data_IF_490469044324
#
_entry.id   IF_490469044324
#
_cell.length_a   1.000
_cell.length_b   1.000
_cell.length_c   1.000
_cell.angle_alpha   90.00
_cell.angle_beta   90.00
_cell.angle_gamma   90.00
#
_symmetry.space_group_name_H-M   'P 1'
#
loop_
_entity.id
_entity.type
_entity.pdbx_description
1 polymer ?
#
# COMPACT_ATOMS: atom_id res chain seq x y z
N UNK A 1 -8.58 13.93 0.13
CA UNK A 1 -8.80 15.58 -0.07
C UNK A 1 -7.63 15.80 -0.71
N UNK A 2 -6.46 15.35 0.01
CA UNK A 2 -5.27 16.04 -0.82
C UNK A 2 -4.79 15.80 -2.45
N UNK A 3 -5.57 14.91 -2.80
CA UNK A 3 -5.35 14.54 -4.85
C UNK A 3 -6.09 15.77 -5.27
N UNK A 4 -7.47 15.95 -4.81
CA UNK A 4 -8.48 17.00 -5.38
C UNK A 4 -7.53 18.19 -5.49
N UNK A 5 -7.06 18.14 -4.39
CA UNK A 5 -6.55 19.73 -3.64
C UNK A 5 -5.20 19.88 -5.05
N UNK A 6 -4.33 19.37 -5.16
CA UNK A 6 -3.39 18.87 -6.26
C UNK A 6 -4.12 19.22 -7.40
N UNK A 7 -4.82 18.22 -7.75
CA UNK A 7 -5.56 18.61 -9.10
C UNK A 7 -6.34 19.74 -9.23
N UNK A 8 -6.29 19.92 -8.34
CA UNK A 8 -7.18 21.68 -8.45
C UNK A 8 -8.74 21.54 -8.27
N UNK A 9 -9.21 20.53 -8.01
CA UNK A 9 -10.77 20.24 -7.91
C UNK A 9 -11.28 21.02 -6.46
N UNK A 10 -9.97 20.68 -5.42
CA UNK A 10 -10.72 21.69 -4.05
C UNK A 10 -9.41 22.52 -3.83
N UNK A 11 -9.89 23.72 -3.77
CA UNK A 11 -9.05 24.75 -3.45
C UNK A 11 -8.58 24.24 -1.66
N UNK A 12 -7.38 24.41 -1.39
CA UNK A 12 -6.99 24.58 0.40
C UNK A 12 -6.94 26.13 0.46
N UNK A 13 -7.33 25.94 1.99
CA UNK A 13 -7.37 27.35 2.74
C UNK A 13 -6.05 27.74 3.10
N UNK A 14 -5.04 26.97 2.84
CA UNK A 14 -3.60 27.57 3.30
C UNK A 14 -2.30 27.03 2.62
N UNK A 15 -1.57 27.10 2.83
CA UNK A 15 0.05 26.55 2.01
C UNK A 15 0.10 26.83 0.58
N UNK A 16 0.91 25.82 -0.19
CA UNK A 16 1.33 25.91 -1.23
C UNK A 16 1.51 24.38 -1.71
N UNK A 17 1.23 24.58 -3.24
CA UNK A 17 1.66 23.15 -3.94
C UNK A 17 2.52 23.42 -5.21
N UNK A 18 3.82 22.56 -5.18
CA UNK A 18 4.63 22.92 -6.37
C UNK A 18 5.19 21.77 -6.62
N UNK A 19 4.95 21.69 -8.67
CA UNK A 19 5.99 20.75 -8.99
C UNK A 19 7.13 20.88 -9.18
N UNK A 20 7.93 20.15 -8.96
CA UNK A 20 9.34 20.08 -9.23
C UNK A 20 9.49 19.29 -10.07
N UNK A 21 10.13 20.28 -11.74
CA UNK A 21 10.46 19.19 -12.33
C UNK A 21 11.59 18.22 -12.69
N UNK A 22 11.12 17.30 -13.23
CA UNK A 22 12.65 16.03 -13.16
C UNK A 22 13.41 16.29 -13.84
N UNK A 23 14.80 16.05 -13.42
CA UNK A 23 16.13 16.09 -14.11
C UNK A 23 16.34 17.13 -15.13
N UNK A 24 15.36 17.08 -15.98
CA UNK A 24 16.36 17.86 -17.35
C UNK A 24 16.06 19.55 -16.97
N UNK A 25 15.81 20.44 -16.18
CA UNK A 25 16.14 21.50 -16.09
C UNK A 25 14.81 21.91 -16.36
N UNK A 26 13.92 21.46 -16.04
CA UNK A 26 12.43 22.16 -16.13
C UNK A 26 11.92 22.65 -14.87
N UNK A 27 11.45 24.22 -14.82
CA UNK A 27 11.62 25.09 -13.86
C UNK A 27 10.52 24.45 -12.94
N UNK A 28 10.86 25.32 -11.88
CA UNK A 28 9.37 24.85 -10.46
C UNK A 28 8.79 25.39 -10.88
N UNK A 29 6.78 24.90 -11.16
CA UNK A 29 6.01 25.50 -11.32
C UNK A 29 4.73 25.21 -10.10
N UNK A 30 4.75 26.51 -9.28
CA UNK A 30 3.63 26.53 -8.59
C UNK A 30 1.97 26.95 -8.66
N UNK A 31 1.43 25.22 -8.53
CA UNK A 31 0.11 25.24 -8.49
C UNK A 31 -1.07 25.67 -7.88
N UNK A 32 -0.72 26.50 -6.77
CA UNK A 32 -1.18 26.90 -5.73
C UNK A 32 -0.40 28.02 -4.88
N UNK A 33 -0.80 28.55 -4.38
CA UNK A 33 0.28 29.63 -3.43
C UNK A 33 -0.49 30.33 -2.41
N UNK A 34 -1.25 30.05 -1.37
CA UNK A 34 -2.43 30.79 -0.66
C UNK A 34 -1.58 32.22 -0.40
N UNK A 35 -0.06 32.25 0.07
CA UNK A 35 0.08 34.27 0.40
C UNK A 35 0.67 34.63 -0.55
N UNK A 36 0.72 33.94 -2.08
CA UNK A 36 1.08 34.82 -3.48
C UNK A 36 -0.20 34.74 -4.11
N UNK A 37 -1.35 34.65 -3.68
CA UNK A 37 -2.65 34.14 -4.52
C UNK A 37 -2.66 33.34 -5.77
N UNK A 38 -1.65 32.46 -5.79
CA UNK A 38 -1.87 31.81 -7.13
C UNK A 38 -2.94 30.59 -6.90
N UNK A 39 -3.50 30.73 -8.09
CA UNK A 39 -4.40 29.36 -8.31
C UNK A 39 -4.18 28.88 -9.79
N UNK A 40 -3.43 28.28 -9.74
CA UNK A 40 -4.16 27.47 -11.56
C UNK A 40 -5.28 26.86 -11.03
N UNK A 41 -5.64 26.98 -12.78
CA UNK A 41 -6.96 26.26 -13.17
C UNK A 41 -6.92 25.01 -13.14
N UNK A 42 -7.57 23.81 -12.96
CA UNK A 42 -7.60 22.45 -13.31
C UNK A 42 -7.07 22.03 -14.42
N UNK A 43 -7.48 22.69 -15.74
CA UNK A 43 -7.71 22.45 -17.39
C UNK A 43 -5.44 23.15 -17.31
N UNK A 44 -5.10 23.48 -16.78
CA UNK A 44 -3.73 24.54 -17.24
C UNK A 44 -2.91 23.40 -16.27
N UNK A 45 -3.23 22.54 -15.34
CA UNK A 45 -2.00 21.64 -14.37
C UNK A 45 -1.28 21.04 -15.25
N UNK A 46 -2.23 20.37 -16.38
CA UNK A 46 -1.38 19.07 -17.06
C UNK A 46 -1.61 17.36 -16.20
N UNK A 47 -2.94 17.32 -15.19
CA UNK A 47 -2.76 16.23 -14.10
C UNK A 47 -3.72 15.93 -14.79
N UNK A 48 -3.38 14.21 -14.81
CA UNK A 48 -4.59 13.00 -15.11
C UNK A 48 -5.09 12.51 -13.69
N UNK A 49 -6.43 12.58 -13.49
CA UNK A 49 -6.78 12.20 -12.58
C UNK A 49 -7.86 11.40 -13.06
N UNK A 50 -7.53 10.24 -11.92
CA UNK A 50 -7.95 8.50 -11.88
C UNK A 50 -9.20 8.57 -10.78
N UNK A 51 -10.20 8.80 -10.74
CA UNK A 51 -11.11 9.09 -9.79
C UNK A 51 -11.53 7.63 -9.76
N UNK A 52 -12.28 7.44 -8.32
CA UNK A 52 -12.39 5.76 -7.83
C UNK A 52 -13.87 5.13 -8.77
N UNK A 53 -14.51 6.18 -9.10
CA UNK A 53 -15.67 5.39 -10.03
C UNK A 53 -15.43 5.40 -11.74
N UNK A 54 -13.81 5.63 -11.81
CA UNK A 54 -13.23 6.01 -13.02
C UNK A 54 -14.19 7.08 -14.07
N UNK A 55 -15.33 7.89 -13.45
CA UNK A 55 -16.08 8.85 -13.74
C UNK A 55 -15.75 9.05 -15.73
N UNK A 56 -16.07 7.67 -16.45
CA UNK A 56 -16.35 7.55 -17.68
C UNK A 56 -17.75 8.70 -18.31
N UNK A 57 -17.65 9.05 -19.05
CA UNK A 57 -18.53 9.76 -20.09
C UNK A 57 -19.62 9.19 -20.51
N UNK A 58 -21.21 8.77 -19.71
CA UNK A 58 -21.78 6.88 -19.99
C UNK A 58 -22.25 7.30 -21.59
N UNK A 59 -22.37 8.25 -22.12
CA UNK A 59 -23.72 8.74 -23.43
C UNK A 59 -21.97 9.24 -24.53
N UNK A 60 -20.67 8.70 -24.44
CA UNK A 60 -19.60 8.07 -25.08
C UNK A 60 -19.31 7.07 -25.29
N UNK A 61 -18.97 6.60 -26.44
CA UNK A 61 -18.05 5.01 -26.90
C UNK A 61 -16.86 4.95 -26.28
N UNK A 62 -15.83 3.94 -26.15
CA UNK A 62 -14.79 3.79 -25.79
C UNK A 62 -13.90 5.36 -26.32
N UNK A 63 -13.94 5.09 -27.52
CA UNK A 63 -13.07 5.50 -28.74
C UNK A 63 -13.38 7.49 -28.58
N UNK A 64 -14.43 7.63 -27.97
CA UNK A 64 -15.16 9.33 -27.44
C UNK A 64 -14.18 9.04 -26.41
N UNK A 65 -14.81 8.48 -25.34
CA UNK A 65 -14.30 8.42 -23.98
C UNK A 65 -12.47 8.96 -24.05
N UNK A 66 -11.73 8.15 -24.82
CA UNK A 66 -10.31 8.61 -25.27
C UNK A 66 -9.83 9.62 -25.60
N UNK A 67 -10.62 10.03 -26.85
CA UNK A 67 -10.74 11.18 -27.47
C UNK A 67 -10.94 12.73 -26.58
N UNK A 68 -12.18 12.78 -26.01
CA UNK A 68 -12.12 13.58 -25.07
C UNK A 68 -10.70 14.18 -24.08
N UNK A 69 -10.84 15.43 -24.61
CA UNK A 69 -9.75 16.38 -24.41
C UNK A 69 -8.48 15.99 -25.19
N UNK A 70 -7.83 15.36 -26.33
CA UNK A 70 -7.20 15.43 -27.16
C UNK A 70 -7.32 16.91 -27.89
N UNK A 71 -6.57 17.47 -27.77
CA UNK A 71 -6.40 18.58 -28.49
C UNK A 71 -5.07 18.91 -29.76
N UNK A 72 -5.32 19.37 -31.00
CA UNK A 72 -3.85 18.98 -31.66
C UNK A 72 -4.06 18.06 -32.90
N UNK A 73 -2.95 18.00 -33.53
CA UNK A 73 -3.00 17.05 -34.70
C UNK A 73 -3.00 15.28 -34.73
N UNK A 74 -3.51 14.88 -35.21
CA UNK A 74 -4.14 13.32 -35.35
C UNK A 74 -4.69 12.62 -33.71
N UNK A 75 -5.78 13.32 -33.70
CA UNK A 75 -6.69 12.32 -32.47
C UNK A 75 -6.66 10.77 -32.67
N UNK A 76 -6.96 10.62 -34.23
CA UNK A 76 -7.03 9.36 -34.32
C UNK A 76 -6.18 8.43 -33.63
N UNK A 77 -4.70 9.08 -34.22
CA UNK A 77 -3.45 8.02 -34.44
C UNK A 77 -2.87 7.51 -33.03
N UNK A 78 -3.38 8.94 -32.03
CA UNK A 78 -3.50 8.42 -30.65
C UNK A 78 -4.70 7.76 -30.01
N UNK A 79 -5.90 7.84 -30.03
CA UNK A 79 -6.94 6.93 -29.96
C UNK A 79 -6.53 5.42 -30.40
N UNK A 80 -6.42 5.82 -31.56
CA UNK A 80 -5.62 3.97 -31.75
C UNK A 80 -4.33 3.37 -30.62
N UNK A 81 -3.32 4.47 -31.02
CA UNK A 81 -2.47 3.63 -29.96
C UNK A 81 -2.83 3.41 -28.53
N UNK A 82 -3.76 4.11 -27.99
CA UNK A 82 -4.42 4.11 -26.99
C UNK A 82 -5.12 2.38 -26.51
N UNK A 83 -6.16 2.34 -27.12
CA UNK A 83 -6.83 1.39 -27.50
C UNK A 83 -6.09 0.07 -27.54
N UNK A 84 -4.72 0.01 -28.25
CA UNK A 84 -3.37 -1.09 -28.49
C UNK A 84 -3.45 -1.14 -27.34
N UNK A 85 -2.60 -0.08 -27.18
CA UNK A 85 -1.93 -0.43 -25.58
C UNK A 85 -2.56 -1.25 -24.15
N UNK A 86 -4.22 -0.64 -24.03
CA UNK A 86 -4.96 -0.28 -23.21
C UNK A 86 -6.05 -2.16 -23.54
N UNK A 87 -5.30 -2.86 -24.66
CA UNK A 87 -5.82 -4.12 -25.33
C UNK A 87 -7.51 -3.98 -24.75
N UNK A 88 -7.80 -2.63 -25.75
CA UNK A 88 -9.72 -2.32 -26.31
C UNK A 88 -10.04 -2.83 -27.21
N UNK A 89 -9.64 -3.47 -28.48
CA UNK A 89 -9.85 -3.59 -29.40
C UNK A 89 -11.19 -4.30 -29.54
N UNK A 90 -11.93 -4.29 -30.62
CA UNK A 90 -13.06 -4.49 -30.72
C UNK A 90 -14.35 -3.90 -29.79
N UNK A 91 -14.01 -2.98 -28.60
CA UNK A 91 -15.01 -2.52 -27.86
C UNK A 91 -15.06 -1.13 -28.16
N UNK A 92 -14.42 -0.43 -29.24
CA UNK A 92 -13.86 1.09 -29.74
C UNK A 92 -15.28 1.38 -29.66
N UNK A 93 -16.15 1.44 -29.96
CA UNK A 93 -17.92 1.36 -30.15
C UNK A 93 -18.63 1.39 -29.20
N UNK A 94 -18.05 0.85 -28.25
CA UNK A 94 -19.34 0.53 -26.92
C UNK A 94 -19.32 1.23 -25.44
N UNK A 95 -20.35 1.66 -25.24
CA UNK A 95 -20.90 2.37 -24.31
C UNK A 95 -20.10 1.77 -22.97
N UNK A 96 -19.90 2.43 -21.86
CA UNK A 96 -19.27 2.05 -20.51
C UNK A 96 -20.61 1.03 -19.95
N UNK A 97 -21.71 1.27 -19.62
CA UNK A 97 -22.55 -0.09 -19.33
C UNK A 97 -22.42 -1.14 -19.99
N UNK A 98 -21.96 -1.18 -21.22
CA UNK A 98 -21.34 -2.66 -21.28
C UNK A 98 -20.13 -3.27 -21.42
N UNK A 99 -19.54 -2.71 -20.44
CA UNK A 99 -17.77 -2.94 -20.53
C UNK A 99 -17.95 -3.30 -18.85
N UNK A 100 -17.14 -4.16 -18.72
CA UNK A 100 -16.53 -5.01 -17.03
C UNK A 100 -15.83 -3.51 -16.54
N UNK A 101 -15.91 -3.76 -15.03
CA UNK A 101 -14.93 -3.36 -14.43
C UNK A 101 -14.17 -2.73 -14.96
N UNK A 102 -13.39 -3.72 -15.22
CA UNK A 102 -11.99 -3.83 -15.29
C UNK A 102 -11.33 -2.99 -16.98
N UNK A 103 -12.65 -3.30 -17.97
CA UNK A 103 -12.68 -2.62 -19.37
C UNK A 103 -12.57 -1.13 -18.51
N UNK A 104 -13.58 -0.70 -18.13
CA UNK A 104 -13.82 0.56 -17.54
C UNK A 104 -12.59 0.88 -16.99
N UNK A 105 -11.69 0.66 -16.62
CA UNK A 105 -10.78 0.78 -15.50
C UNK A 105 -9.54 1.49 -16.76
N UNK A 106 -9.47 0.81 -17.87
CA UNK A 106 -8.26 0.33 -18.66
C UNK A 106 -8.87 1.88 -19.43
N UNK A 107 -10.33 1.74 -20.07
CA UNK A 107 -10.93 2.43 -20.74
C UNK A 107 -9.97 4.17 -20.03
N UNK A 108 -10.30 4.48 -18.61
CA UNK A 108 -9.93 5.50 -17.99
C UNK A 108 -8.87 5.76 -17.73
N UNK A 109 -8.28 5.07 -17.80
CA UNK A 109 -6.45 5.09 -17.86
C UNK A 109 -5.84 5.60 -19.50
N UNK A 110 -6.48 5.10 -20.25
CA UNK A 110 -6.35 5.06 -21.85
C UNK A 110 -6.99 6.70 -21.98
N UNK A 111 -7.82 7.37 -21.52
CA UNK A 111 -8.61 8.66 -21.12
C UNK A 111 -7.31 9.69 -21.19
N UNK A 112 -7.20 9.32 -19.78
CA UNK A 112 -6.36 10.03 -18.75
C UNK A 112 -4.74 10.06 -19.41
N UNK A 113 -4.22 8.98 -20.29
CA UNK A 113 -2.84 9.09 -20.59
C UNK A 113 -2.90 9.29 -22.25
N UNK A 114 -4.04 9.50 -22.65
CA UNK A 114 -3.67 10.20 -24.40
C UNK A 114 -3.38 11.40 -24.36
N UNK A 115 -3.67 12.15 -23.24
CA UNK A 115 -2.94 13.57 -23.67
C UNK A 115 -1.32 13.98 -22.65
N UNK A 116 -0.60 12.93 -22.44
CA UNK A 116 0.13 12.53 -22.05
C UNK A 116 0.20 13.74 -20.75
N UNK A 117 -0.08 13.71 -19.72
CA UNK A 117 -0.15 14.73 -18.76
C UNK A 117 1.24 14.31 -17.86
N UNK A 118 1.68 15.55 -16.77
CA UNK A 118 2.71 15.43 -16.33
C UNK A 118 3.07 14.81 -14.94
N UNK A 119 1.62 14.80 -14.36
CA UNK A 119 1.30 13.93 -13.42
C UNK A 119 0.12 13.36 -13.26
N UNK A 120 0.28 12.35 -12.52
CA UNK A 120 -0.80 11.23 -12.36
C UNK A 120 -1.10 10.77 -11.21
N UNK A 121 -2.69 11.21 -10.49
CA UNK A 121 -3.15 11.38 -9.80
C UNK A 121 -3.92 9.87 -9.75
N UNK A 122 -4.03 8.90 -8.88
CA UNK A 122 -5.06 7.95 -9.03
C UNK A 122 -5.63 7.82 -7.57
N UNK A 123 -6.51 7.82 -6.79
CA UNK A 123 -8.01 7.92 -6.20
C UNK A 123 -8.50 6.80 -6.17
N UNK A 124 -8.05 5.52 -5.41
CA UNK A 124 -8.34 4.55 -5.25
C UNK A 124 -8.34 3.36 -6.43
N UNK A 125 -7.41 3.25 -7.18
CA UNK A 125 -7.80 2.42 -8.68
C UNK A 125 -8.06 1.15 -8.32
N UNK A 126 -8.31 0.49 -7.98
CA UNK A 126 -8.62 -0.61 -7.56
C UNK A 126 -9.93 -1.02 -6.52
N UNK A 127 -10.34 -0.08 -5.94
CA UNK A 127 -11.27 0.02 -4.80
C UNK A 127 -12.73 -0.58 -5.33
N UNK A 128 -13.42 -0.82 -6.37
CA UNK A 128 -14.55 -1.25 -6.99
C UNK A 128 -14.65 -2.02 -7.32
N UNK A 129 -13.02 -3.07 -7.34
CA UNK A 129 -13.00 -4.49 -7.83
C UNK A 129 -13.43 -5.67 -7.05
N UNK A 130 -13.57 -7.17 -7.60
CA UNK A 130 -13.44 -8.54 -7.32
C UNK A 130 -12.34 -8.29 -7.06
N UNK A 131 -11.89 -9.41 -6.02
CA UNK A 131 -10.26 -9.71 -6.00
C UNK A 131 -9.51 -10.67 -6.74
N UNK A 132 -10.41 -11.05 -7.95
CA UNK A 132 -9.55 -11.91 -9.19
C UNK A 132 -9.05 -10.77 -10.27
N UNK A 133 -10.10 -9.68 -10.19
CA UNK A 133 -9.90 -8.80 -11.63
C UNK A 133 -8.79 -8.17 -11.18
N UNK A 134 -8.94 -7.34 -9.65
CA UNK A 134 -7.81 -6.73 -9.13
C UNK A 134 -6.39 -7.28 -9.40
N UNK A 135 -5.83 -8.21 -9.08
CA UNK A 135 -4.60 -9.05 -9.12
C UNK A 135 -3.93 -8.83 -10.64
N UNK A 136 -4.48 -8.99 -11.21
CA UNK A 136 -4.76 -9.06 -13.05
C UNK A 136 -4.35 -7.58 -13.61
N UNK A 137 -5.14 -6.24 -12.85
CA UNK A 137 -5.22 -4.89 -13.57
C UNK A 137 -4.11 -4.14 -12.64
N UNK A 138 -3.28 -4.84 -11.23
CA UNK A 138 -2.88 -4.23 -10.56
C UNK A 138 -1.36 -4.69 -11.24
N UNK A 139 -0.99 -5.46 -12.14
CA UNK A 139 -0.12 -5.98 -13.01
C UNK A 139 0.14 -4.99 -14.33
N UNK A 140 -0.46 -4.78 -14.07
CA UNK A 140 -1.29 -4.26 -15.79
C UNK A 140 -0.58 -2.65 -16.06
N UNK A 141 -1.35 -2.31 -14.37
CA UNK A 141 -0.82 -0.61 -13.81
C UNK A 141 0.23 -0.87 -14.03
N UNK A 142 0.93 -1.76 -13.10
CA UNK A 142 2.44 -1.77 -12.42
C UNK A 142 3.38 -1.55 -13.86
N UNK A 143 3.01 -2.25 -14.71
CA UNK A 143 3.66 -1.62 -16.27
C UNK A 143 3.49 -0.31 -16.82
N UNK A 144 2.05 0.08 -16.36
CA UNK A 144 1.96 1.13 -17.13
C UNK A 144 2.60 2.40 -16.34
N UNK A 145 3.06 2.24 -15.15
CA UNK A 145 3.72 3.58 -14.24
C UNK A 145 4.76 3.10 -14.57
N UNK A 146 5.68 2.17 -14.83
CA UNK A 146 6.80 1.51 -15.40
C UNK A 146 7.30 2.28 -16.46
N UNK A 147 6.43 2.52 -17.38
CA UNK A 147 6.71 3.28 -18.64
C UNK A 147 6.49 4.87 -18.67
N UNK A 148 5.99 5.24 -17.29
CA UNK A 148 5.35 6.69 -17.49
C UNK A 148 6.66 7.12 -16.82
N UNK A 149 7.37 8.79 -17.50
CA UNK A 149 7.95 9.40 -17.13
C UNK A 149 7.78 10.22 -16.22
N UNK A 150 6.43 10.59 -15.82
CA UNK A 150 5.74 11.79 -15.02
C UNK A 150 5.45 11.45 -13.40
N UNK A 151 5.23 12.00 -12.83
CA UNK A 151 5.31 11.95 -11.88
C UNK A 151 3.60 10.94 -10.61
N UNK A 152 3.59 9.74 -10.36
CA UNK A 152 2.37 8.97 -10.13
C UNK A 152 2.27 9.47 -8.93
N UNK A 153 1.11 9.63 -8.41
CA UNK A 153 0.74 9.92 -6.79
C UNK A 153 -0.89 8.81 -6.88
N UNK A 154 -0.73 7.78 -5.86
CA UNK A 154 -1.57 6.58 -5.66
C UNK A 154 -2.08 7.21 -4.18
N UNK A 155 -3.40 7.09 -4.37
CA UNK A 155 -4.15 6.59 -2.40
C UNK A 155 -4.53 5.26 -2.58
N UNK A 156 -4.12 4.51 -1.57
CA UNK A 156 -4.66 3.21 -1.75
C UNK A 156 -5.29 3.16 0.43
N UNK A 157 -5.82 2.37 0.30
CA UNK A 157 -6.12 1.42 1.92
C UNK A 157 -5.48 0.05 1.94
N UNK A 158 -4.96 -0.71 0.41
CA UNK A 158 -4.17 -1.87 0.14
C UNK A 158 -3.05 -2.08 0.56
N UNK A 159 -2.30 -2.92 1.37
CA UNK A 159 -0.61 -2.28 1.62
C UNK A 159 0.10 -3.21 0.45
N UNK A 160 -0.63 -4.16 0.05
CA UNK A 160 -0.21 -5.38 -0.85
C UNK A 160 0.09 -4.17 -2.26
N UNK A 161 -0.68 -2.99 -2.72
CA UNK A 161 -0.93 -2.40 -3.88
C UNK A 161 0.19 -1.32 -3.76
N UNK A 162 0.47 -0.32 -2.40
CA UNK A 162 1.06 0.24 -1.89
C UNK A 162 2.51 0.05 -1.78
N UNK A 163 2.76 -1.22 -1.20
CA UNK A 163 4.19 -2.31 -1.50
C UNK A 163 4.87 -2.30 -3.00
N UNK A 164 3.95 -2.36 -4.10
CA UNK A 164 4.11 -3.16 -5.28
C UNK A 164 4.10 -2.34 -6.28
N UNK A 165 3.51 -1.46 -5.95
CA UNK A 165 3.09 -0.12 -7.27
C UNK A 165 4.01 1.37 -6.65
N UNK A 166 4.46 1.17 -5.26
CA UNK A 166 5.00 3.25 -5.28
C UNK A 166 6.65 2.52 -4.24
N UNK A 167 6.93 3.32 -5.46
CA UNK A 167 8.72 3.11 -4.71
C UNK A 167 8.94 4.11 -3.21
N UNK A 168 7.87 5.12 -2.89
CA UNK A 168 7.93 5.97 -1.68
C UNK A 168 6.67 5.82 -0.85
N UNK A 169 6.54 5.97 0.26
CA UNK A 169 5.50 5.67 0.52
C UNK A 169 5.13 6.52 1.54
N UNK A 170 3.74 7.41 1.93
CA UNK A 170 3.43 7.91 2.80
C UNK A 170 2.12 7.82 3.75
N UNK A 171 2.49 7.55 4.86
CA UNK A 171 1.52 7.19 5.85
C UNK A 171 0.87 8.38 6.19
N UNK A 172 -0.71 8.68 6.27
CA UNK A 172 -1.27 9.25 6.60
C UNK A 172 -2.43 8.84 7.87
N UNK A 173 -2.61 9.98 9.00
CA UNK A 173 -3.62 9.54 9.98
C UNK A 173 -4.02 10.81 10.40
N UNK A 174 -5.28 10.71 10.56
CA UNK A 174 -6.39 11.88 11.11
C UNK A 174 -5.55 13.56 10.64
N UNK A 175 -5.52 13.44 9.22
CA UNK A 175 -5.16 14.70 8.33
C UNK A 175 -3.46 14.99 8.58
N UNK A 176 -2.65 14.35 9.19
CA UNK A 176 -1.20 14.43 9.35
C UNK A 176 -0.49 13.09 8.84
N UNK A 177 0.64 13.79 8.11
CA UNK A 177 1.94 12.39 8.03
C UNK A 177 2.23 11.77 9.31
N UNK A 178 2.47 10.56 9.70
CA UNK A 178 2.94 9.95 10.33
C UNK A 178 4.39 9.12 9.73
N UNK A 179 4.39 8.95 9.03
CA UNK A 179 5.70 8.59 8.20
C UNK A 179 6.22 8.77 6.66
N UNK A 180 7.01 9.31 6.30
CA UNK A 180 7.23 8.83 5.21
C UNK A 180 8.73 9.18 4.59
N UNK A 181 8.92 7.70 3.19
CA UNK A 181 9.87 7.44 2.59
C UNK A 181 10.33 5.99 2.05
N UNK A 182 11.14 5.62 1.35
CA UNK A 182 10.94 4.71 0.59
C UNK A 182 10.28 3.69 1.05
N UNK A 183 9.50 2.56 0.06
CA UNK A 183 8.34 1.85 0.81
C UNK A 183 8.92 0.86 1.44
N UNK A 184 9.38 0.25 0.88
CA UNK A 184 10.32 -0.89 2.13
C UNK A 184 10.99 -0.81 3.34
N UNK A 185 11.29 0.27 3.81
CA UNK A 185 11.89 0.89 4.73
C UNK A 185 10.71 1.30 5.66
N UNK A 186 9.75 1.99 5.33
CA UNK A 186 8.80 2.40 5.85
C UNK A 186 8.11 0.79 6.26
N UNK A 187 7.90 -0.31 5.52
CA UNK A 187 7.41 -1.50 5.55
C UNK A 187 8.38 -2.16 7.01
N UNK A 188 9.83 -2.48 6.59
CA UNK A 188 10.24 -3.35 7.43
C UNK A 188 10.25 -2.24 8.73
N UNK A 189 10.83 -0.94 9.12
CA UNK A 189 11.01 0.05 10.49
C UNK A 189 9.79 0.84 10.09
N UNK A 190 8.35 0.22 10.72
CA UNK A 190 7.40 1.92 10.20
C UNK A 190 7.51 2.94 11.77
N UNK A 191 8.35 2.59 12.59
CA UNK A 191 8.82 3.32 14.20
C UNK A 191 7.98 4.27 15.00
N UNK A 192 6.21 3.63 14.23
CA UNK A 192 5.52 4.12 15.85
C UNK A 192 4.18 3.28 15.22
N UNK A 193 3.83 2.71 16.86
CA UNK A 193 2.64 2.04 16.79
C UNK A 193 1.78 1.96 15.52
N UNK A 194 1.29 3.37 15.27
CA UNK A 194 0.19 3.28 14.52
C UNK A 194 0.62 2.98 12.91
N UNK A 195 1.78 3.24 12.55
CA UNK A 195 2.54 2.91 11.56
C UNK A 195 2.57 1.14 11.24
N UNK A 196 3.29 0.73 12.82
CA UNK A 196 3.14 -0.25 12.16
C UNK A 196 1.60 -1.24 12.02
N UNK A 197 0.69 -0.62 12.93
CA UNK A 197 -0.60 -1.31 12.40
C UNK A 197 -0.55 -1.14 10.60
N UNK A 198 -0.57 0.15 10.57
CA UNK A 198 -1.05 0.46 8.86
C UNK A 198 0.08 -0.12 7.97
N UNK A 199 1.05 -1.04 8.35
CA UNK A 199 1.40 -1.59 7.52
C UNK A 199 2.09 -2.76 7.76
N UNK A 200 0.57 -3.53 8.08
CA UNK A 200 0.10 -4.91 8.89
C UNK A 200 0.66 -5.44 10.12
N UNK A 201 1.35 -4.81 11.21
CA UNK A 201 1.88 -5.85 12.26
C UNK A 201 0.99 -5.63 13.00
N UNK A 202 0.39 -7.09 13.60
CA UNK A 202 -0.77 -7.18 14.24
C UNK A 202 -0.66 -7.79 15.72
N UNK A 203 0.71 -8.12 16.29
CA UNK A 203 1.05 -8.28 17.41
C UNK A 203 1.99 -7.28 17.74
N UNK A 204 1.41 -6.34 18.73
CA UNK A 204 1.83 -5.25 19.45
C UNK A 204 1.79 -5.04 20.85
N UNK A 205 2.84 -4.81 21.45
CA UNK A 205 3.05 -4.75 23.35
C UNK A 205 3.51 -3.63 23.96
N UNK A 206 2.85 -2.83 24.36
CA UNK A 206 3.23 -1.98 25.61
C UNK A 206 4.72 -2.43 26.15
N UNK A 207 5.68 -1.86 26.50
CA UNK A 207 6.81 -2.75 27.26
C UNK A 207 7.18 -2.24 28.30
N UNK A 208 7.56 -3.16 29.60
CA UNK A 208 8.53 -2.84 30.45
C UNK A 208 10.07 -2.96 30.04
N UNK A 209 11.29 -1.81 30.20
CA UNK A 209 12.29 -1.73 29.52
C UNK A 209 13.18 -2.47 30.72
N UNK A 210 13.89 -3.67 30.30
CA UNK A 210 14.54 -4.67 31.47
C UNK A 210 16.18 -3.97 31.32
N UNK A 211 16.66 -3.22 30.41
CA UNK A 211 18.14 -2.93 29.50
C UNK A 211 18.11 -2.71 28.73
N UNK A 212 19.41 -2.49 27.66
CA UNK A 212 19.66 -1.80 26.75
C UNK A 212 19.02 -2.51 25.43
N UNK A 213 18.92 -4.11 25.83
CA UNK A 213 18.33 -4.85 24.63
C UNK A 213 17.45 -6.30 24.88
N UNK A 214 16.96 -5.50 26.24
CA UNK A 214 15.77 -6.32 26.84
C UNK A 214 14.40 -5.69 27.01
N UNK A 215 13.71 -6.25 26.54
CA UNK A 215 12.18 -5.97 27.39
C UNK A 215 11.35 -7.02 27.69
N UNK A 216 10.38 -6.41 28.67
CA UNK A 216 9.50 -7.02 28.90
C UNK A 216 7.89 -6.90 28.01
N UNK A 217 6.85 -7.77 27.35
CA UNK A 217 6.17 -7.39 26.58
C UNK A 217 4.85 -7.36 27.17
N UNK A 218 4.20 -6.30 27.93
CA UNK A 218 3.26 -6.29 29.23
C UNK A 218 2.18 -6.66 28.62
N UNK A 219 1.64 -6.87 27.53
CA UNK A 219 0.44 -7.27 26.99
C UNK A 219 0.30 -8.94 26.47
N UNK A 220 1.74 -9.36 26.20
CA UNK A 220 1.90 -10.88 26.36
C UNK A 220 2.46 -11.59 27.21
N UNK A 221 1.50 -11.36 28.45
CA UNK A 221 1.64 -12.36 29.80
C UNK A 221 3.16 -12.42 30.21
N UNK A 222 3.53 -10.74 30.03
CA UNK A 222 5.14 -10.43 30.70
C UNK A 222 5.96 -11.16 30.08
N UNK A 223 6.13 -11.92 28.86
CA UNK A 223 7.34 -12.36 28.17
C UNK A 223 8.09 -11.71 27.99
N UNK A 224 9.68 -12.05 28.51
CA UNK A 224 11.04 -11.40 28.38
C UNK A 224 11.30 -11.73 26.86
N UNK A 225 11.48 -10.58 26.43
CA UNK A 225 12.64 -10.20 25.11
C UNK A 225 14.33 -10.03 24.63
N UNK A 226 14.75 -10.33 23.97
CA UNK A 226 16.00 -9.56 23.57
C UNK A 226 15.49 -9.07 22.12
N UNK A 227 16.13 -7.69 21.91
CA UNK A 227 16.15 -7.18 20.98
C UNK A 227 17.48 -6.73 20.08
N UNK A 228 17.13 -6.62 18.93
CA UNK A 228 18.59 -6.20 18.07
C UNK A 228 19.06 -4.88 18.49
N UNK A 229 17.93 -3.98 18.13
CA UNK A 229 18.16 -2.50 18.44
C UNK A 229 18.15 -2.00 19.50
N UNK A 230 18.83 -0.82 20.06
CA UNK A 230 19.04 -0.36 21.48
C UNK A 230 17.63 0.85 21.88
N UNK A 231 17.01 0.17 22.98
CA UNK A 231 15.98 0.80 23.30
C UNK A 231 16.18 2.11 24.45
N UNK A 232 15.65 3.42 23.71
CA UNK A 232 15.41 4.63 24.11
C UNK A 232 14.54 4.77 25.10
N UNK A 233 14.35 5.71 25.60
CA UNK A 233 13.61 6.02 26.66
C UNK A 233 11.91 6.56 25.50
N UNK A 234 12.19 6.66 24.19
CA UNK A 234 11.43 7.03 23.46
C UNK A 234 10.30 5.80 22.84
N UNK A 235 10.84 4.18 22.95
CA UNK A 235 10.40 3.38 22.47
C UNK A 235 9.13 2.95 23.96
N UNK A 236 8.41 2.52 23.74
CA UNK A 236 6.88 2.24 24.45
C UNK A 236 6.37 0.95 23.86
N UNK A 237 6.72 0.99 22.56
CA UNK A 237 5.80 -0.43 22.55
C UNK A 237 6.87 -0.99 21.64
N UNK A 238 6.97 -2.74 21.23
CA UNK A 238 7.21 -3.36 20.40
C UNK A 238 6.27 -3.75 19.49
N UNK A 239 6.59 -4.59 18.51
CA UNK A 239 6.07 -5.18 17.35
C UNK A 239 6.63 -6.52 16.90
N UNK A 240 5.50 -7.27 16.49
CA UNK A 240 6.25 -8.77 15.77
C UNK A 240 5.00 -9.21 14.71
N UNK A 241 5.65 -9.02 13.13
CA UNK A 241 4.93 -9.56 12.32
C UNK A 241 4.47 -11.28 12.39
N UNK A 242 3.25 -11.72 12.31
CA UNK A 242 2.69 -12.79 12.35
C UNK A 242 3.42 -14.33 11.43
N UNK A 243 4.07 -13.67 10.32
CA UNK A 243 4.95 -14.55 9.57
C UNK A 243 6.06 -14.39 10.14
N UNK A 244 6.83 -13.66 10.77
CA UNK A 244 8.13 -13.28 11.69
C UNK A 244 8.40 -14.79 12.53
N UNK A 245 7.21 -15.44 13.28
CA UNK A 245 8.00 -16.58 13.74
C UNK A 245 8.27 -17.33 13.47
N UNK A 246 8.72 -18.56 13.70
CA UNK A 246 9.44 -19.59 13.36
C UNK A 246 8.94 -20.96 14.17
N UNK A 247 8.23 -21.68 14.00
CA UNK A 247 7.86 -23.19 14.71
C UNK A 247 9.03 -23.56 14.76
N UNK A 248 8.83 -24.30 16.60
CA UNK A 248 9.42 -25.40 16.65
C UNK A 248 8.58 -26.54 17.45
N UNK A 249 9.11 -27.79 16.45
CA UNK A 249 7.80 -28.65 16.09
C UNK A 249 8.32 -29.55 18.23
N UNK A 250 9.59 -29.75 18.13
CA UNK A 250 9.80 -30.65 19.27
C UNK A 250 10.86 -29.62 20.27
N UNK A 251 10.10 -30.08 21.68
CA UNK A 251 10.84 -29.75 22.77
C UNK A 251 12.29 -29.87 23.22
N UNK A 252 12.65 -31.31 22.46
CA UNK A 252 14.18 -31.41 22.25
C UNK A 252 15.06 -30.78 21.74
N UNK A 253 14.52 -30.15 20.75
CA UNK A 253 15.45 -28.91 19.81
C UNK A 253 15.50 -27.85 20.13
N UNK A 254 15.17 -27.58 21.80
CA UNK A 254 15.53 -26.00 22.07
C UNK A 254 16.16 -26.37 24.05
N UNK A 255 17.26 -25.25 23.85
CA UNK A 255 17.48 -25.48 25.21
C UNK A 255 16.15 -24.17 25.87
N UNK A 256 16.53 -23.93 27.58
CA UNK A 256 15.67 -22.85 28.11
C UNK A 256 16.64 -21.66 27.72
N UNK A 257 17.79 -22.07 27.48
CA UNK A 257 18.66 -20.53 27.09
C UNK A 257 18.75 -20.11 25.69
N UNK A 258 17.60 -20.85 24.82
CA UNK A 258 17.38 -19.91 23.63
C UNK A 258 17.02 -18.63 24.00
N UNK A 259 17.29 -17.70 22.93
CA UNK A 259 16.63 -16.24 23.09
C UNK A 259 15.64 -16.35 22.48
N UNK A 260 14.21 -15.97 22.46
CA UNK A 260 13.09 -15.19 22.47
C UNK A 260 12.64 -16.31 22.01
N UNK A 261 11.98 -17.25 22.70
CA UNK A 261 11.54 -18.84 22.82
C UNK A 261 10.23 -18.55 23.46
N UNK A 262 9.11 -18.35 22.89
CA UNK A 262 7.41 -18.38 23.24
C UNK A 262 7.07 -19.69 23.19
N UNK A 263 6.59 -20.42 24.59
CA UNK A 263 5.70 -21.65 24.40
C UNK A 263 4.21 -21.79 23.76
N UNK A 264 3.80 -22.68 23.09
CA UNK A 264 2.66 -22.55 22.62
C UNK A 264 1.67 -23.42 24.10
N UNK A 265 0.75 -22.66 24.53
CA UNK A 265 -0.22 -22.96 24.72
C UNK A 265 -1.49 -22.70 24.66
N UNK A 266 -2.82 -23.70 24.67
CA UNK A 266 -4.32 -24.01 24.25
C UNK A 266 -4.56 -22.95 23.23
N UNK A 267 -3.75 -22.64 21.67
CA UNK A 267 -3.74 -22.18 20.35
C UNK A 267 -5.57 -22.31 20.23
N UNK A 268 -5.91 -20.75 19.64
CA UNK A 268 -6.97 -21.06 19.01
C UNK A 268 -6.35 -20.93 17.34
N UNK A 269 -7.57 -21.85 16.78
CA UNK A 269 -6.92 -22.25 15.06
C UNK A 269 -8.31 -21.66 14.19
N UNK A 270 -8.14 -20.41 13.41
CA UNK A 270 -9.14 -20.56 12.85
C UNK A 270 -8.63 -20.89 11.03
N UNK A 271 -9.07 -22.17 10.84
CA UNK A 271 -8.44 -22.43 8.96
C UNK A 271 -9.06 -21.63 8.21
N UNK A 272 -8.37 -21.07 7.39
CA UNK A 272 -8.06 -20.41 5.59
C UNK A 272 -7.84 -21.50 4.64
N UNK A 273 -8.15 -20.88 3.57
CA UNK A 273 -8.19 -22.00 2.39
C UNK A 273 -6.67 -22.27 2.18
N UNK A 274 -5.99 -21.11 2.13
CA UNK A 274 -4.26 -21.49 2.00
C UNK A 274 -3.27 -21.10 2.94
N UNK A 275 -4.33 -21.17 4.30
CA UNK A 275 -3.23 -20.53 5.78
C UNK A 275 -4.33 -20.95 7.24
N UNK A 276 -3.00 -20.73 7.75
CA UNK A 276 -3.71 -20.96 9.90
C UNK A 276 -3.29 -19.68 10.18
N UNK A 277 -4.49 -19.52 10.66
CA UNK A 277 -4.36 -18.35 11.78
C UNK A 277 -4.47 -18.47 13.19
N UNK A 278 -3.10 -18.74 13.95
CA UNK A 278 -3.42 -18.99 15.03
C UNK A 278 -3.45 -17.93 16.23
N UNK A 279 -4.15 -18.23 16.92
CA UNK A 279 -3.62 -16.65 18.36
C UNK A 279 -3.33 -17.81 19.49
N UNK A 280 -2.46 -17.11 20.16
CA UNK A 280 -2.02 -17.87 21.43
C UNK A 280 -2.53 -17.48 22.71
N UNK A 281 -2.81 -18.33 24.20
CA UNK A 281 -3.39 -17.28 24.82
C UNK A 281 -3.26 -16.23 25.61
N UNK A 282 -1.65 -15.78 24.71
CA UNK A 282 -0.93 -14.62 25.40
C UNK A 282 -1.53 -13.57 24.27
N UNK A 283 -2.40 -13.77 23.18
CA UNK A 283 -2.84 -12.78 22.43
C UNK A 283 -1.92 -12.53 21.35
N UNK A 284 -0.88 -13.88 21.18
CA UNK A 284 -0.43 -13.40 20.17
C UNK A 284 -0.73 -13.88 18.30
N UNK A 285 -0.71 -13.32 17.88
CA UNK A 285 -1.31 -13.75 16.04
C UNK A 285 -0.01 -14.62 15.57
N UNK A 286 -0.34 -15.84 15.39
CA UNK A 286 1.08 -16.60 14.13
C UNK A 286 0.44 -17.14 12.75
N UNK A 287 0.58 -16.77 11.83
CA UNK A 287 0.54 -17.64 10.60
C UNK A 287 1.04 -18.54 10.08
N UNK A 288 1.11 -19.43 9.95
CA UNK A 288 1.41 -20.76 8.91
C UNK A 288 0.63 -20.78 7.50
N UNK A 289 1.53 -21.06 6.76
CA UNK A 289 0.95 -21.63 5.23
C UNK A 289 0.69 -22.85 5.31
N UNK A 290 -0.06 -23.04 4.55
CA UNK A 290 -0.83 -24.39 4.56
C UNK A 290 -0.07 -25.46 3.61
N UNK A 291 0.79 -26.51 3.80
CA UNK A 291 1.48 -27.64 2.79
C UNK A 291 0.36 -28.10 2.14
N UNK A 292 -0.08 -27.70 1.21
CA UNK A 292 -1.16 -28.56 0.08
C UNK A 292 -1.25 -30.22 0.14
N UNK A 293 -0.03 -30.36 0.39
CA UNK A 293 0.36 -32.04 0.27
C UNK A 293 0.34 -32.77 1.65
N UNK A 294 -0.16 -32.38 2.63
CA UNK A 294 -0.59 -32.73 4.14
C UNK A 294 -1.79 -32.47 4.48
N UNK A 295 -2.83 -33.27 4.31
CA UNK A 295 -3.86 -32.76 4.83
C UNK A 295 -3.73 -33.28 6.33
N UNK A 296 -2.90 -33.55 7.22
CA UNK A 296 -2.56 -33.74 8.75
C UNK A 296 -2.84 -32.58 9.60
N UNK A 297 -3.43 -32.36 10.11
CA UNK A 297 -3.80 -31.61 11.01
C UNK A 297 -2.91 -31.68 12.26
N UNK A 298 -2.27 -33.16 12.61
CA UNK A 298 -1.45 -33.20 13.98
C UNK A 298 -0.09 -33.25 13.17
N UNK A 299 0.21 -31.83 13.71
CA UNK A 299 1.37 -31.13 13.68
C UNK A 299 1.21 -29.39 12.83
N UNK A 300 0.04 -29.24 13.20
CA UNK A 300 -0.04 -27.83 12.61
C UNK A 300 0.63 -27.16 14.14
N UNK A 301 0.07 -27.34 15.50
CA UNK A 301 0.87 -26.77 16.34
C UNK A 301 1.99 -26.84 17.04
N UNK A 302 3.06 -25.94 17.09
CA UNK A 302 4.14 -26.39 17.35
C UNK A 302 4.48 -26.49 19.08
N UNK A 303 5.38 -26.91 19.12
CA UNK A 303 5.70 -26.77 20.89
C UNK A 303 6.11 -25.57 21.65
N UNK A 304 6.73 -24.36 20.52
CA UNK A 304 7.07 -22.98 20.67
C UNK A 304 7.31 -22.12 19.65
N UNK A 305 7.04 -21.31 19.61
CA UNK A 305 7.56 -20.27 18.36
C UNK A 305 8.99 -19.28 18.49
N UNK A 306 9.68 -19.01 17.80
CA UNK A 306 10.56 -18.40 18.18
C UNK A 306 11.13 -17.50 17.23
N UNK A 307 10.80 -16.33 17.62
CA UNK A 307 11.81 -14.64 17.03
C UNK A 307 12.94 -14.03 16.99
N UNK A 308 13.44 -14.07 15.94
CA UNK A 308 14.72 -13.51 15.71
C UNK A 308 14.60 -11.90 16.35
N UNK A 309 15.90 -11.82 17.10
CA UNK A 309 15.47 -10.49 17.72
C UNK A 309 15.21 -9.05 16.69
N UNK A 310 16.33 -9.72 15.58
CA UNK A 310 16.10 -8.32 14.32
C UNK A 310 14.39 -8.23 13.75
N UNK A 311 13.63 -8.79 13.88
CA UNK A 311 12.49 -8.94 13.54
C UNK A 311 11.14 -8.63 14.32
N UNK A 312 12.10 -8.13 15.69
CA UNK A 312 10.84 -7.13 16.35
C UNK A 312 11.02 -5.84 16.36
N UNK A 313 9.97 -5.66 16.39
CA UNK A 313 9.94 -3.76 15.72
C UNK A 313 10.12 -3.03 16.96
N UNK A 314 10.60 -2.19 17.23
CA UNK A 314 10.88 -1.04 18.36
C UNK A 314 10.10 0.19 17.80
N UNK A 315 8.77 0.61 18.49
CA UNK A 315 7.89 1.66 18.04
C UNK A 315 7.45 2.57 19.39
N UNK A 316 7.86 3.73 18.99
CA UNK A 316 7.60 4.98 19.57
C UNK A 316 5.88 4.66 19.46
N UNK A 317 4.93 5.55 20.54
CA UNK A 317 3.27 5.98 20.94
C UNK A 317 2.69 6.29 19.33
#
# INVERSE_FOLDING_TARGET
MTLKSIAGIVTPDSGNIVLHGGGNGEQERVLFDSARKIHEKPQKRRIGYLFQNYALFPNMTVEQNIAVGLKGQNPEGKVKKMVERFRLQGLEKQYPRQLSGGQQQRVALARILAYEPDTLLLDGPFSAMDTFLRESLRLELAKVLKEYDGISIMVTHARDEAYQLCDRLMLMHEGKVLASGPSREIFSNPGSVRAAVLTGCKNISRIERLGSHRVRALDWNEIELTVEGNITDEITHIGIRAHDFEPISDHSQYSSEEINLIPVHNPEIAEMPFEWYITLDNHLWWKKEKDIHTHDSAGIVPAALRVSPSAILLLKE
#
